data_IF_651260371719
#
_entry.id   IF_651260371719
#
_cell.length_a   1.000
_cell.length_b   1.000
_cell.length_c   1.000
_cell.angle_alpha   90.00
_cell.angle_beta   90.00
_cell.angle_gamma   90.00
#
_symmetry.space_group_name_H-M   'P 1'
#
loop_
_entity.id
_entity.type
_entity.pdbx_description
1 polymer ?
#
# COMPACT_ATOMS: atom_id res chain seq x y z
N UNK A 1 13.25 -27.97 6.36
CA UNK A 1 12.54 -26.10 6.01
C UNK A 1 11.36 -25.76 6.20
N UNK A 2 11.24 -24.70 6.85
CA UNK A 2 10.10 -24.35 6.53
C UNK A 2 9.40 -24.25 5.14
N UNK A 3 7.76 -23.89 4.98
CA UNK A 3 7.67 -23.99 4.28
C UNK A 3 7.38 -22.47 3.67
N UNK A 4 7.54 -22.25 2.53
CA UNK A 4 7.73 -20.77 1.93
C UNK A 4 6.47 -20.25 2.21
N UNK A 5 6.60 -19.18 3.06
CA UNK A 5 4.80 -18.49 3.06
C UNK A 5 4.72 -16.92 2.66
N UNK A 6 4.44 -16.77 1.51
CA UNK A 6 4.50 -15.31 1.09
C UNK A 6 3.84 -14.22 1.64
N UNK A 7 4.13 -12.52 1.95
CA UNK A 7 3.34 -12.26 2.23
C UNK A 7 2.51 -11.36 1.41
N UNK A 8 1.26 -11.31 2.33
CA UNK A 8 0.24 -10.62 1.56
C UNK A 8 0.17 -9.31 0.19
N UNK A 9 0.98 -8.71 0.92
CA UNK A 9 1.47 -7.24 0.38
C UNK A 9 2.67 -7.52 -0.67
N UNK A 10 2.91 -8.69 -1.57
CA UNK A 10 3.83 -9.24 -2.15
C UNK A 10 3.69 -10.14 -3.09
N UNK A 11 1.98 -10.72 -2.73
CA UNK A 11 1.32 -11.34 -3.69
C UNK A 11 1.23 -11.02 -4.96
N UNK A 12 1.20 -9.77 -5.23
CA UNK A 12 0.94 -9.27 -6.77
C UNK A 12 2.18 -8.99 -7.35
N UNK A 13 3.27 -9.67 -6.70
CA UNK A 13 4.94 -10.20 -7.56
C UNK A 13 4.59 -11.33 -7.92
N UNK A 14 4.14 -12.25 -7.40
CA UNK A 14 4.36 -13.76 -8.12
C UNK A 14 2.98 -14.13 -8.87
N UNK A 15 2.06 -12.95 -8.94
CA UNK A 15 0.41 -13.41 -9.52
C UNK A 15 1.05 -12.49 -11.18
N UNK A 16 2.34 -12.16 -11.33
CA UNK A 16 2.65 -11.68 -12.73
C UNK A 16 2.76 -12.67 -13.50
N UNK A 17 2.64 -12.55 -14.99
CA UNK A 17 2.62 -12.87 -16.04
C UNK A 17 4.25 -13.08 -16.54
N UNK A 18 4.97 -14.26 -17.04
CA UNK A 18 6.05 -14.24 -17.94
C UNK A 18 5.74 -13.59 -19.28
N UNK A 19 6.41 -12.85 -19.34
CA UNK A 19 6.50 -12.38 -21.12
C UNK A 19 7.11 -13.35 -22.27
N UNK A 20 8.15 -14.23 -22.24
CA UNK A 20 8.46 -15.10 -22.44
C UNK A 20 7.25 -16.41 -22.73
N UNK A 21 7.28 -16.83 -23.64
CA UNK A 21 6.27 -18.29 -23.67
C UNK A 21 7.63 -19.75 -23.54
N UNK A 22 6.86 -20.00 -23.01
CA UNK A 22 7.49 -21.20 -21.81
C UNK A 22 8.13 -21.13 -20.97
N UNK A 23 7.59 -20.11 -20.48
CA UNK A 23 8.62 -19.80 -18.89
C UNK A 23 7.56 -19.95 -17.86
N UNK A 24 7.98 -20.19 -16.89
CA UNK A 24 6.83 -20.67 -15.66
C UNK A 24 6.42 -19.63 -15.13
N UNK A 25 7.74 -18.64 -14.21
CA UNK A 25 7.68 -17.21 -13.91
C UNK A 25 8.08 -16.75 -14.48
N UNK A 26 7.28 -14.81 -14.24
CA UNK A 26 8.10 -14.13 -14.54
C UNK A 26 9.10 -13.39 -14.26
N UNK A 27 9.95 -12.73 -14.61
CA UNK A 27 11.31 -12.15 -14.21
C UNK A 27 10.83 -10.98 -12.85
N UNK A 28 9.93 -10.30 -12.72
CA UNK A 28 9.48 -10.08 -11.02
C UNK A 28 8.88 -11.20 -10.05
N UNK A 29 8.42 -12.18 -10.38
CA UNK A 29 8.50 -13.60 -9.84
C UNK A 29 9.80 -13.64 -9.18
N UNK A 30 10.81 -14.09 -10.43
CA UNK A 30 12.28 -14.93 -9.95
C UNK A 30 13.06 -13.95 -9.40
N UNK A 31 12.88 -12.42 -9.18
CA UNK A 31 13.89 -11.27 -8.52
C UNK A 31 12.91 -11.55 -6.83
N UNK A 32 11.68 -11.89 -6.84
CA UNK A 32 11.49 -11.44 -5.19
C UNK A 32 11.57 -12.72 -4.94
N UNK A 33 11.60 -13.99 -5.64
CA UNK A 33 11.95 -15.39 -4.62
C UNK A 33 13.50 -15.54 -4.73
N UNK A 34 14.34 -14.86 -5.22
CA UNK A 34 16.19 -14.14 -5.05
C UNK A 34 15.73 -13.80 -3.66
N UNK A 35 15.05 -12.57 -3.51
CA UNK A 35 15.11 -11.70 -2.91
C UNK A 35 14.59 -12.84 -0.82
N UNK A 36 13.93 -13.06 -0.90
CA UNK A 36 12.97 -14.06 0.21
C UNK A 36 14.27 -15.22 -0.06
N UNK A 37 15.14 -15.96 -0.96
CA UNK A 37 16.36 -16.82 -0.60
C UNK A 37 17.68 -16.23 -0.03
N UNK A 38 17.41 -15.02 -0.30
CA UNK A 38 18.96 -14.26 0.59
C UNK A 38 18.82 -14.21 1.24
N UNK A 39 17.65 -13.93 1.94
CA UNK A 39 16.82 -13.32 3.41
C UNK A 39 16.89 -14.42 4.29
N UNK A 40 16.18 -15.54 3.35
CA UNK A 40 15.86 -17.06 4.46
C UNK A 40 17.47 -17.74 4.45
N UNK A 41 18.58 -17.76 3.84
CA UNK A 41 19.66 -18.49 3.73
C UNK A 41 20.71 -17.68 4.34
N UNK A 42 20.86 -16.41 4.16
CA UNK A 42 22.12 -15.38 4.23
C UNK A 42 21.74 -14.06 5.30
N UNK A 43 20.57 -14.10 5.78
CA UNK A 43 19.92 -12.69 6.55
C UNK A 43 19.74 -11.20 5.72
N UNK A 44 20.19 -11.68 4.51
CA UNK A 44 20.50 -9.91 3.98
C UNK A 44 18.97 -10.07 3.54
N UNK A 45 18.63 -8.47 4.24
CA UNK A 45 17.02 -7.91 3.75
C UNK A 45 17.40 -6.90 2.56
N UNK A 46 17.05 -6.50 1.28
CA UNK A 46 17.16 -5.43 0.77
C UNK A 46 15.86 -4.46 1.10
N UNK A 47 16.80 -3.78 1.72
CA UNK A 47 16.09 -2.27 2.37
C UNK A 47 15.75 -1.40 1.19
N UNK A 48 14.43 -1.33 0.90
CA UNK A 48 13.84 -0.33 0.06
C UNK A 48 13.61 0.52 0.55
N UNK A 49 13.66 1.93 0.60
CA UNK A 49 13.14 3.07 1.26
C UNK A 49 12.87 4.24 0.05
N UNK A 50 11.94 4.95 0.08
CA UNK A 50 11.53 5.76 -0.96
C UNK A 50 10.29 6.76 -0.08
N UNK A 51 10.30 7.74 -0.69
CA UNK A 51 9.59 9.07 0.04
C UNK A 51 7.92 8.85 -0.42
N UNK A 52 7.45 7.91 -0.88
CA UNK A 52 6.39 7.41 -0.91
C UNK A 52 5.51 6.34 0.20
N UNK A 53 6.49 5.30 0.81
CA UNK A 53 6.54 4.60 1.69
C UNK A 53 6.86 5.11 2.96
N UNK A 54 7.74 5.86 2.95
CA UNK A 54 7.96 6.94 4.30
C UNK A 54 6.69 7.75 4.67
N UNK A 55 6.34 8.61 3.39
CA UNK A 55 5.10 8.99 3.56
C UNK A 55 3.99 8.58 4.24
N UNK A 56 3.42 7.07 3.47
CA UNK A 56 2.78 6.25 4.05
C UNK A 56 2.44 5.57 5.72
N UNK A 57 4.00 5.24 5.87
CA UNK A 57 4.01 4.90 7.27
C UNK A 57 4.22 6.14 8.06
N UNK A 58 4.59 7.61 7.60
CA UNK A 58 4.34 8.39 9.21
C UNK A 58 2.84 8.66 8.88
N UNK A 59 2.02 8.59 8.01
CA UNK A 59 0.67 9.33 8.35
C UNK A 59 -0.41 7.95 8.08
N UNK A 60 -0.07 6.94 8.84
CA UNK A 60 -0.93 5.72 8.55
C UNK A 60 -2.32 5.97 9.51
N UNK A 61 -1.70 6.30 10.96
CA UNK A 61 -2.87 6.42 11.72
C UNK A 61 -3.68 7.20 11.25
N UNK A 62 -3.64 8.98 10.70
CA UNK A 62 -4.05 9.57 10.25
C UNK A 62 -4.77 9.19 9.36
N UNK A 63 -4.53 8.58 8.67
CA UNK A 63 -5.21 7.81 7.43
C UNK A 63 -6.41 7.01 8.13
N UNK A 64 -6.19 6.12 8.75
CA UNK A 64 -6.76 5.37 9.62
C UNK A 64 -8.27 6.24 10.13
N UNK A 65 -7.37 7.30 10.94
CA UNK A 65 -8.65 8.05 11.54
C UNK A 65 -9.77 8.73 10.54
N UNK A 66 -8.92 9.15 9.32
CA UNK A 66 -9.57 9.99 7.98
C UNK A 66 -10.29 9.01 7.72
N UNK A 67 -10.40 7.70 7.27
CA UNK A 67 -11.23 6.59 6.76
C UNK A 67 -12.33 6.34 7.62
N UNK A 68 -11.88 6.29 9.11
CA UNK A 68 -13.21 6.45 10.10
C UNK A 68 -14.22 7.17 10.00
N UNK A 69 -13.98 9.12 10.12
CA UNK A 69 -14.46 9.56 10.03
C UNK A 69 -15.08 10.06 8.82
N UNK A 70 -14.84 9.41 7.73
CA UNK A 70 -15.50 9.38 6.02
C UNK A 70 -16.27 8.33 5.89
N UNK A 71 -16.30 7.35 6.29
CA UNK A 71 -17.11 5.90 6.71
C UNK A 71 -18.08 5.96 7.89
N UNK A 72 -18.02 7.09 8.75
CA UNK A 72 -18.57 7.08 9.73
C UNK A 72 -19.08 6.11 10.56
N UNK A 73 -17.84 5.13 10.82
CA UNK A 73 -17.73 3.69 11.56
C UNK A 73 -17.35 3.72 12.81
N UNK A 74 -17.33 4.61 13.51
CA UNK A 74 -16.51 5.22 14.80
C UNK A 74 -15.12 5.13 14.70
N UNK A 75 -14.22 4.84 15.96
CA UNK A 75 -13.21 4.65 16.00
C UNK A 75 -12.25 3.42 15.69
N UNK A 76 -11.37 3.71 14.67
CA UNK A 76 -10.71 2.33 14.07
C UNK A 76 -9.57 2.54 14.57
N UNK A 77 -8.87 1.10 15.16
CA UNK A 77 -7.26 1.35 15.61
C UNK A 77 -6.84 0.56 14.95
N UNK A 78 -4.98 0.65 14.47
CA UNK A 78 -4.84 -0.02 13.57
C UNK A 78 -4.07 -1.19 14.39
N UNK A 79 -4.23 -2.67 13.75
CA UNK A 79 -4.26 -3.59 13.44
C UNK A 79 -2.54 -4.17 13.98
N UNK A 80 -2.25 -4.82 14.71
CA UNK A 80 -1.00 -5.42 15.25
C UNK A 80 -1.16 -6.63 15.58
N UNK A 81 -2.26 -7.33 15.21
CA UNK A 81 -2.16 -8.98 14.96
C UNK A 81 -1.70 -9.30 13.94
N UNK A 82 -0.58 -10.45 13.60
CA UNK A 82 -0.04 -11.00 12.75
C UNK A 82 -0.86 -12.22 12.18
N UNK A 83 -1.21 -12.56 11.29
CA UNK A 83 -1.85 -13.67 10.72
C UNK A 83 -1.10 -14.10 9.61
N UNK A 84 -1.09 -15.77 9.76
CA UNK A 84 -0.31 -16.78 9.18
C UNK A 84 -1.45 -18.26 9.24
N UNK A 85 -1.21 -18.73 7.82
CA UNK A 85 -1.60 -20.03 7.58
C UNK A 85 -0.46 -20.98 6.79
N UNK A 86 -0.68 -21.79 6.10
CA UNK A 86 0.29 -22.37 5.35
C UNK A 86 1.32 -21.71 4.38
N UNK A 87 0.71 -21.15 3.63
CA UNK A 87 1.58 -20.18 2.43
C UNK A 87 0.85 -18.85 2.25
N UNK A 88 0.43 -18.37 3.22
CA UNK A 88 0.15 -17.12 3.22
C UNK A 88 1.09 -15.96 4.64
N UNK A 89 1.27 -14.73 4.63
CA UNK A 89 1.55 -14.26 6.04
C UNK A 89 1.01 -13.17 5.68
N UNK A 90 0.46 -11.96 6.89
CA UNK A 90 0.34 -10.35 6.61
C UNK A 90 0.02 -9.93 7.85
N UNK A 91 -0.27 -8.89 8.12
CA UNK A 91 -0.32 -7.37 9.09
C UNK A 91 -2.00 -6.85 8.62
N UNK A 92 -3.11 -7.30 8.16
CA UNK A 92 -4.24 -5.65 7.42
C UNK A 92 -3.87 -4.97 8.42
N UNK A 93 -3.66 -3.58 8.16
CA UNK A 93 -3.97 -2.01 8.68
C UNK A 93 -4.56 -2.17 9.88
N UNK A 94 -6.54 -2.56 9.62
CA UNK A 94 -7.61 -2.83 10.63
C UNK A 94 -8.38 -3.96 10.26
N UNK A 95 -8.83 -4.63 11.37
CA UNK A 95 -9.21 -6.23 11.60
C UNK A 95 -9.93 -6.15 12.73
N UNK A 96 -11.13 -5.59 12.75
CA UNK A 96 -12.31 -5.60 13.89
C UNK A 96 -13.03 -6.79 13.46
N UNK A 97 -14.31 -7.03 14.42
CA UNK A 97 -15.05 -8.52 14.46
C UNK A 97 -15.82 -8.36 13.02
N UNK A 98 -16.22 -6.78 12.61
CA UNK A 98 -17.18 -6.54 11.40
C UNK A 98 -16.72 -5.80 10.15
N UNK A 99 -15.13 -5.47 10.32
CA UNK A 99 -14.10 -5.12 9.19
C UNK A 99 -12.87 -5.12 9.26
N UNK A 100 -12.62 -5.54 7.79
CA UNK A 100 -11.09 -5.65 7.00
C UNK A 100 -10.74 -4.55 6.69
N UNK A 101 -9.67 -3.23 6.41
CA UNK A 101 -9.50 -2.62 5.90
C UNK A 101 -7.97 -2.33 5.56
N UNK A 102 -7.70 -2.10 4.85
CA UNK A 102 -6.19 -1.53 3.84
C UNK A 102 -6.07 -0.28 3.94
N UNK A 103 -5.06 1.10 4.09
CA UNK A 103 -5.28 2.00 4.04
C UNK A 103 -4.15 2.37 2.85
N UNK A 104 -4.20 3.50 2.00
CA UNK A 104 -3.29 4.29 1.24
C UNK A 104 -3.21 5.22 1.11
N UNK A 105 -1.97 5.44 1.52
CA UNK A 105 -2.05 7.24 1.46
C UNK A 105 -1.50 7.43 0.35
N UNK A 106 -2.18 8.64 -0.65
CA UNK A 106 -1.38 9.35 -1.84
C UNK A 106 -0.53 9.88 -1.59
N UNK A 107 0.63 10.33 -2.47
CA UNK A 107 1.77 11.18 -2.29
C UNK A 107 0.97 12.67 -2.34
N UNK A 108 0.46 12.60 -3.48
CA UNK A 108 -0.40 14.04 -3.85
C UNK A 108 -1.69 13.78 -4.54
N UNK A 109 -2.59 14.81 -4.96
CA UNK A 109 -3.29 14.81 -5.57
C UNK A 109 -3.52 14.02 -7.10
N UNK A 110 -2.01 14.36 -7.43
CA UNK A 110 -2.51 13.41 -8.80
C UNK A 110 -1.80 11.71 -8.54
N UNK A 111 -2.13 11.38 -7.36
CA UNK A 111 -1.26 10.05 -7.49
C UNK A 111 -2.92 9.32 -6.52
N UNK A 112 -4.08 10.38 -6.43
CA UNK A 112 -4.80 10.32 -5.62
C UNK A 112 -6.07 9.59 -6.89
N UNK A 113 -6.71 8.51 -6.53
CA UNK A 113 -7.67 8.04 -7.16
C UNK A 113 -9.09 8.64 -7.36
N UNK A 114 -9.52 9.89 -7.45
CA UNK A 114 -10.34 10.82 -7.70
C UNK A 114 -11.35 10.30 -8.87
N UNK A 115 -10.86 9.49 -9.91
CA UNK A 115 -11.83 9.12 -11.09
C UNK A 115 -12.10 7.71 -11.15
N UNK A 116 -11.34 6.82 -10.27
CA UNK A 116 -11.05 5.32 -10.36
C UNK A 116 -12.63 5.16 -9.97
N UNK A 117 -13.22 3.80 -10.97
CA UNK A 117 -14.68 3.44 -10.47
C UNK A 117 -13.44 1.66 -9.85
N UNK A 118 -12.68 1.23 -10.29
CA UNK A 118 -12.27 0.24 -9.52
C UNK A 118 -10.67 0.33 -9.23
N UNK A 119 -10.21 -0.43 -8.24
CA UNK A 119 -9.31 -0.72 -8.03
C UNK A 119 -8.11 -0.69 -8.72
N UNK A 120 -7.24 0.75 -8.54
CA UNK A 120 -5.68 1.49 -9.29
C UNK A 120 -5.00 0.19 -9.64
N UNK A 121 -4.82 -0.85 -8.94
CA UNK A 121 -3.51 -1.84 -9.04
C UNK A 121 -4.33 -3.26 -8.73
N UNK A 122 -3.51 -4.02 -9.52
CA UNK A 122 -4.05 -5.49 -8.99
C UNK A 122 -3.63 -5.85 -7.93
N UNK A 123 -2.15 -5.26 -7.47
CA UNK A 123 -1.50 -6.12 -6.41
C UNK A 123 -2.20 -5.72 -4.83
N UNK A 124 -2.94 -4.80 -4.74
CA UNK A 124 -3.84 -3.99 -3.77
C UNK A 124 -4.74 -5.27 -3.60
N UNK A 125 -5.67 -5.84 -4.82
CA UNK A 125 -6.54 -6.56 -5.01
C UNK A 125 -5.82 -7.97 -4.29
N UNK A 126 -4.80 -8.29 -4.70
CA UNK A 126 -4.38 -9.28 -4.40
C UNK A 126 -4.21 -9.66 -3.00
N UNK A 127 -3.35 -8.53 -2.18
CA UNK A 127 -2.89 -8.24 -1.03
C UNK A 127 -4.60 -8.82 -0.26
N UNK A 128 -5.41 -8.01 -0.71
CA UNK A 128 -7.16 -8.03 0.13
C UNK A 128 -7.44 -9.66 0.16
N UNK A 129 -6.93 -10.12 -1.38
CA UNK A 129 -7.69 -11.94 -1.24
C UNK A 129 -6.81 -12.36 -0.03
N UNK A 130 -5.65 -11.96 0.04
CA UNK A 130 -4.69 -12.91 1.24
C UNK A 130 -5.46 -12.25 2.65
N UNK A 131 -5.61 -11.36 3.13
CA UNK A 131 -5.64 -10.45 4.57
C UNK A 131 -7.73 -11.70 4.28
N UNK A 132 -8.47 -11.67 3.32
CA UNK A 132 -9.82 -12.13 3.56
C UNK A 132 -9.38 -13.52 4.12
N UNK A 133 -8.29 -14.58 3.21
CA UNK A 133 -8.34 -15.86 3.60
C UNK A 133 -7.76 -16.14 4.82
N UNK A 134 -7.07 -15.38 5.22
CA UNK A 134 -6.28 -15.13 6.49
C UNK A 134 -6.83 -14.81 7.86
N UNK A 135 -8.07 -14.10 7.66
CA UNK A 135 -8.99 -13.65 8.36
C UNK A 135 -10.35 -13.94 8.55
N UNK A 136 -10.38 -14.97 7.43
CA UNK A 136 -11.79 -15.45 7.66
C UNK A 136 -12.78 -14.90 7.04
N UNK A 137 -12.81 -13.36 6.66
CA UNK A 137 -14.01 -12.77 6.69
C UNK A 137 -14.06 -12.95 4.96
N UNK A 138 -15.03 -12.50 4.60
CA UNK A 138 -16.12 -12.56 3.14
C UNK A 138 -15.92 -11.00 2.61
N UNK A 139 -15.62 -10.10 3.40
CA UNK A 139 -15.19 -8.56 2.36
C UNK A 139 -13.85 -7.81 3.26
N UNK A 140 -13.36 -6.96 2.15
CA UNK A 140 -12.72 -5.80 2.86
C UNK A 140 -12.63 -4.86 2.15
N UNK A 141 -12.16 -3.64 2.73
CA UNK A 141 -12.18 -2.50 1.94
C UNK A 141 -10.74 -2.08 1.74
N UNK A 142 -10.64 -1.47 0.57
CA UNK A 142 -9.49 -0.53 0.53
C UNK A 142 -10.09 0.21 0.19
N UNK A 143 -9.14 1.56 1.59
CA UNK A 143 -9.23 3.02 1.02
C UNK A 143 -7.76 3.77 1.11
N UNK A 144 -8.12 4.43 0.05
CA UNK A 144 -6.96 5.55 -0.08
C UNK A 144 -7.44 6.95 0.29
N UNK A 145 -6.64 7.78 1.05
CA UNK A 145 -6.57 8.93 2.01
C UNK A 145 -5.86 9.91 1.43
N UNK A 146 -5.71 11.07 1.10
CA UNK A 146 -5.20 12.18 1.12
C UNK A 146 -5.13 12.67 2.33
N UNK A 147 -3.75 12.48 2.62
CA UNK A 147 -3.45 13.00 3.77
C UNK A 147 -2.48 14.38 3.69
N UNK A 148 -2.69 14.92 4.42
CA UNK A 148 -0.91 16.32 4.36
C UNK A 148 -0.18 15.07 4.17
N UNK A 149 0.85 15.63 3.65
CA UNK A 149 2.72 15.54 3.54
C UNK A 149 2.95 16.31 5.20
N UNK A 150 4.08 15.11 5.99
CA UNK A 150 4.68 15.94 7.63
C UNK A 150 5.59 17.06 6.74
N UNK A 151 4.97 18.03 7.63
CA UNK A 151 5.97 19.31 7.81
C UNK A 151 7.25 19.20 7.13
N UNK A 152 8.32 18.02 7.69
CA UNK A 152 9.64 17.98 7.62
C UNK A 152 10.12 16.89 6.11
N UNK A 153 8.96 16.24 5.19
CA UNK A 153 8.84 15.60 4.26
C UNK A 153 8.38 16.98 3.21
N UNK A 154 7.56 18.08 3.71
CA UNK A 154 7.57 18.84 3.12
C UNK A 154 8.67 19.98 2.63
N UNK A 155 9.43 20.07 3.66
CA UNK A 155 10.84 20.92 3.73
C UNK A 155 11.71 20.27 2.69
N UNK A 156 12.17 18.87 2.76
CA UNK A 156 12.90 18.18 2.30
C UNK A 156 12.39 17.88 0.53
N UNK A 157 10.89 18.16 -0.10
CA UNK A 157 10.54 18.43 -1.37
C UNK A 157 10.81 19.95 -1.66
N UNK A 158 10.89 20.76 -0.33
CA UNK A 158 11.16 22.52 -1.20
C UNK A 158 12.69 22.41 -0.94
N UNK A 159 13.68 21.70 -0.55
CA UNK A 159 15.02 21.96 -0.73
C UNK A 159 15.42 21.07 -2.12
N UNK A 160 14.41 20.20 -2.74
CA UNK A 160 15.01 19.57 -4.01
C UNK A 160 14.16 20.25 -5.15
N UNK A 161 13.21 20.77 -4.81
CA UNK A 161 13.12 22.04 -5.94
C UNK A 161 13.84 23.01 -6.08
N UNK A 162 14.62 23.57 -5.05
CA UNK A 162 15.34 24.72 -5.47
C UNK A 162 16.44 24.00 -5.45
N UNK A 163 17.02 23.09 -5.54
CA UNK A 163 18.19 21.96 -5.82
C UNK A 163 17.96 22.13 -7.39
N UNK A 164 16.76 21.34 -7.75
CA UNK A 164 16.65 21.39 -9.75
C UNK A 164 16.62 22.18 -10.24
N UNK A 165 16.18 23.50 -9.57
CA UNK A 165 15.47 24.83 -10.26
C UNK A 165 17.29 25.32 -10.73
N UNK A 166 18.04 25.08 -9.76
CA UNK A 166 19.83 25.40 -9.63
C UNK A 166 19.38 26.77 -8.77
N UNK A 167 18.73 27.22 -8.22
CA UNK A 167 18.37 28.40 -7.36
C UNK A 167 19.50 28.55 -5.78
N UNK A 168 20.43 29.68 -6.13
CA UNK A 168 21.01 29.67 -4.87
C UNK A 168 20.45 30.32 -3.50
N UNK A 169 18.99 31.39 -3.77
CA UNK A 169 18.68 32.29 -2.70
C UNK A 169 17.24 31.40 -2.69
N UNK A 170 16.48 31.67 -1.60
CA UNK A 170 15.31 31.08 -1.53
C UNK A 170 14.18 31.62 -2.39
N UNK A 171 13.44 30.96 -3.22
CA UNK A 171 12.08 31.34 -3.62
C UNK A 171 10.89 31.06 -2.64
N UNK A 172 10.13 32.17 -2.76
CA UNK A 172 8.82 31.74 -2.10
C UNK A 172 7.92 31.59 -2.61
N UNK A 173 8.21 31.72 -3.46
CA UNK A 173 6.68 31.31 -5.37
C UNK A 173 7.24 29.75 -5.24
N UNK A 174 8.24 29.03 -5.68
CA UNK A 174 8.81 27.71 -5.63
C UNK A 174 7.85 27.11 -4.02
N UNK A 175 8.56 27.69 -3.04
CA UNK A 175 8.15 27.43 -1.65
C UNK A 175 6.56 27.13 -1.63
N UNK A 176 5.71 28.18 -2.08
CA UNK A 176 4.19 28.08 -2.06
C UNK A 176 3.69 26.81 -2.76
N UNK A 177 4.52 27.01 -4.22
CA UNK A 177 4.24 25.84 -5.18
C UNK A 177 4.12 24.63 -4.32
N UNK A 178 4.99 24.01 -3.64
CA UNK A 178 5.46 22.93 -3.31
C UNK A 178 4.48 22.40 -2.06
N UNK A 179 4.34 23.63 -1.14
CA UNK A 179 3.01 23.86 -0.29
C UNK A 179 1.64 22.99 -0.58
N UNK A 180 1.14 24.16 -1.58
CA UNK A 180 0.08 24.12 -2.20
C UNK A 180 0.12 22.31 -2.68
N UNK A 181 1.30 21.63 -3.15
CA UNK A 181 0.95 20.31 -3.90
C UNK A 181 1.01 19.41 -2.72
N UNK A 182 1.42 19.45 -1.92
CA UNK A 182 1.20 18.29 -0.52
C UNK A 182 0.56 19.04 0.74
N UNK A 183 -0.39 19.83 0.67
CA UNK A 183 -1.56 20.13 1.78
C UNK A 183 -2.84 20.40 1.19
N UNK A 184 -3.84 19.55 1.59
CA UNK A 184 -5.03 19.13 0.96
C UNK A 184 -5.99 19.71 1.67
N UNK A 185 -6.28 20.36 2.72
CA UNK A 185 -7.22 21.34 3.60
C UNK A 185 -8.17 21.66 3.23
N UNK A 186 -8.13 22.37 1.83
CA UNK A 186 -9.26 22.82 1.46
C UNK A 186 -9.80 21.91 0.28
N UNK A 187 -9.27 20.68 -0.02
CA UNK A 187 -10.12 19.91 0.01
C UNK A 187 -11.06 19.20 0.81
N UNK A 188 -12.48 19.21 0.51
CA UNK A 188 -13.63 18.55 1.58
C UNK A 188 -12.95 17.02 1.80
N UNK A 189 -13.38 16.39 3.53
CA UNK A 189 -13.31 15.10 3.62
C UNK A 189 -13.51 14.14 2.93
N UNK A 190 -14.85 14.28 2.55
CA UNK A 190 -15.45 13.47 1.55
C UNK A 190 -15.19 13.36 0.45
N UNK A 191 -13.83 14.05 0.27
CA UNK A 191 -13.39 14.14 -1.64
C UNK A 191 -12.35 13.52 -1.32
N UNK A 192 -11.22 13.62 0.04
CA UNK A 192 -10.27 12.95 0.12
C UNK A 192 -9.77 11.54 0.52
N UNK A 193 -11.28 11.17 0.69
CA UNK A 193 -11.60 9.07 0.65
C UNK A 193 -11.77 9.12 -0.29
N UNK A 194 -11.55 8.01 -0.75
CA UNK A 194 -11.99 6.99 -2.05
C UNK A 194 -11.80 5.20 -1.30
N UNK A 195 -13.05 5.11 -1.36
CA UNK A 195 -13.06 3.45 -1.23
C UNK A 195 -13.75 2.39 -1.77
N UNK A 196 -12.52 1.32 -2.18
CA UNK A 196 -13.09 0.53 -2.72
C UNK A 196 -13.68 -0.82 -1.91
N UNK A 197 -14.58 -1.48 -2.03
CA UNK A 197 -14.94 -2.51 -1.70
C UNK A 197 -14.61 -3.64 -2.52
N UNK A 198 -13.84 -5.04 -1.51
CA UNK A 198 -13.62 -6.41 -2.22
C UNK A 198 -14.25 -7.75 -1.58
N UNK A 199 -14.63 -8.13 -2.28
CA UNK A 199 -15.00 -9.31 -1.90
C UNK A 199 -14.10 -10.69 -1.97
N UNK A 200 -14.51 -11.47 -1.43
CA UNK A 200 -13.45 -12.58 -1.02
C UNK A 200 -13.21 -14.04 -2.40
N UNK A 201 -12.67 -13.85 -3.12
CA UNK A 201 -12.70 -14.86 -4.24
C UNK A 201 -12.08 -16.18 -3.83
N UNK A 202 -12.56 -16.93 -4.07
CA UNK A 202 -12.23 -18.32 -3.84
C UNK A 202 -11.32 -18.67 -4.92
N UNK A 203 -11.52 -18.53 -6.24
CA UNK A 203 -10.65 -18.98 -7.20
C UNK A 203 -9.40 -18.36 -7.08
N UNK A 204 -9.28 -17.13 -7.28
CA UNK A 204 -8.04 -16.07 -7.17
C UNK A 204 -7.55 -16.72 -5.92
N UNK A 205 -7.70 -17.16 -5.14
CA UNK A 205 -7.17 -17.68 -3.55
C UNK A 205 -6.51 -19.13 -3.88
N UNK A 206 -6.98 -19.60 -4.48
CA UNK A 206 -6.09 -21.22 -5.16
C UNK A 206 -5.21 -20.26 -6.43
N UNK A 207 -5.62 -19.68 -7.04
CA UNK A 207 -4.38 -19.44 -8.04
C UNK A 207 -3.10 -18.63 -7.07
N UNK A 208 -3.47 -18.18 -6.25
CA UNK A 208 -2.81 -17.60 -5.11
C UNK A 208 -2.18 -18.99 -4.49
N UNK A 209 -2.70 -20.05 -4.03
CA UNK A 209 -1.82 -20.91 -3.58
C UNK A 209 -1.27 -21.64 -4.21
N UNK A 210 -1.68 -22.01 -5.65
CA UNK A 210 -0.85 -22.78 -6.77
C UNK A 210 0.44 -22.07 -7.20
N UNK A 211 0.40 -20.91 -7.19
CA UNK A 211 2.19 -20.16 -7.48
C UNK A 211 2.58 -20.00 -6.39
N UNK A 212 2.51 -20.12 -5.49
CA UNK A 212 3.05 -20.43 -4.02
C UNK A 212 3.71 -21.87 -3.74
N UNK A 213 3.11 -23.06 -3.70
CA UNK A 213 3.90 -23.91 -4.21
C UNK A 213 4.60 -24.42 -5.52
#
# INVERSE_FOLDING_TARGET
MKAFKIRCSAIGKIMTNPRTKGELLSQTAKTYIEEEVLRAKYGVIKTFSSRYTDKGNLVEDEAIDMASNALEIGFLYKNHEHFENDFLTGTPDVNTNDILLDVKSSWDATTFPFFATEIPTKDYYYQLQGYLELTGKTEALLVYCLVNTPADMIEDEIRRAHWNARLMDESQELRDEVLKRHTFDHIPLGRRVKVFKVEKDEQVINEIKDRVE
#
